data_IF_666006218215
#
_entry.id   IF_666006218215
#
_cell.length_a   1.000
_cell.length_b   1.000
_cell.length_c   1.000
_cell.angle_alpha   90.00
_cell.angle_beta   90.00
_cell.angle_gamma   90.00
#
_symmetry.space_group_name_H-M   'P 1'
#
loop_
_entity.id
_entity.type
_entity.pdbx_description
1 polymer ?
#
# COMPACT_ATOMS: atom_id res chain seq x y z
N UNK A 1 -46.87 -52.08 -10.18
CA UNK A 1 -46.25 -51.04 -11.02
C UNK A 1 -45.32 -50.25 -9.55
N UNK A 2 -44.48 -50.73 -9.08
CA UNK A 2 -43.80 -49.99 -7.91
C UNK A 2 -43.26 -48.83 -7.99
N UNK A 3 -43.17 -47.82 -7.87
CA UNK A 3 -42.93 -46.01 -8.07
C UNK A 3 -42.05 -46.20 -6.38
N UNK A 4 -40.87 -46.26 -6.73
CA UNK A 4 -40.13 -45.56 -6.02
C UNK A 4 -39.30 -44.52 -5.92
N UNK A 5 -40.07 -44.07 -4.60
CA UNK A 5 -39.87 -42.29 -4.08
C UNK A 5 -38.56 -42.83 -3.68
N UNK A 6 -37.68 -41.56 -4.19
CA UNK A 6 -36.46 -40.90 -4.01
C UNK A 6 -36.50 -39.77 -3.39
N UNK A 7 -36.17 -40.23 -1.39
CA UNK A 7 -35.94 -39.45 -0.75
C UNK A 7 -34.73 -38.63 -0.66
N UNK A 8 -34.72 -37.15 -1.09
CA UNK A 8 -33.78 -36.46 -0.89
C UNK A 8 -33.31 -35.77 0.74
N UNK A 9 -32.02 -36.02 0.77
CA UNK A 9 -31.40 -35.81 2.27
C UNK A 9 -31.31 -34.55 2.20
N UNK A 10 -31.66 -33.07 2.81
CA UNK A 10 -30.95 -32.05 2.88
C UNK A 10 -29.10 -32.15 3.51
N UNK A 11 -28.52 -31.65 2.01
CA UNK A 11 -27.31 -31.26 2.98
C UNK A 11 -27.28 -30.09 3.68
N UNK A 12 -27.25 -29.87 5.00
CA UNK A 12 -27.29 -28.91 5.92
C UNK A 12 -25.45 -28.52 5.68
N UNK A 13 -25.11 -27.32 4.83
CA UNK A 13 -23.84 -27.03 4.97
C UNK A 13 -23.23 -26.08 6.19
N UNK A 14 -22.68 -26.49 7.24
CA UNK A 14 -22.41 -25.89 7.85
C UNK A 14 -20.97 -25.08 7.44
N UNK A 15 -21.71 -23.48 7.67
CA UNK A 15 -20.79 -22.82 7.61
C UNK A 15 -19.85 -22.08 8.51
N UNK A 16 -18.56 -22.74 9.04
CA UNK A 16 -17.76 -22.84 9.94
C UNK A 16 -16.87 -21.60 10.15
N UNK A 17 -17.64 -20.44 10.57
CA UNK A 17 -17.37 -18.96 10.71
C UNK A 17 -16.38 -18.81 11.85
N UNK A 18 -14.92 -18.99 11.14
CA UNK A 18 -13.49 -18.89 11.70
C UNK A 18 -13.86 -17.20 12.85
N UNK A 19 -14.19 -17.62 13.99
CA UNK A 19 -14.13 -16.36 14.88
C UNK A 19 -12.51 -16.02 15.20
N UNK A 20 -11.74 -14.88 14.36
CA UNK A 20 -11.10 -13.56 14.43
C UNK A 20 -10.61 -13.81 15.94
N UNK A 21 -10.09 -14.11 16.93
CA UNK A 21 -9.70 -13.88 18.22
C UNK A 21 -9.24 -12.81 17.71
N UNK A 22 -9.84 -11.51 18.77
CA UNK A 22 -9.04 -10.70 18.47
C UNK A 22 -7.20 -10.22 19.21
N UNK A 23 -6.90 -9.97 18.88
CA UNK A 23 -5.56 -10.00 19.16
C UNK A 23 -5.39 -9.02 20.23
N UNK A 24 -4.63 -9.05 21.05
CA UNK A 24 -4.37 -7.81 22.12
C UNK A 24 -3.00 -6.99 21.24
N UNK A 25 -4.14 -5.28 21.38
CA UNK A 25 -2.86 -4.49 20.65
C UNK A 25 -1.46 -4.51 21.83
N UNK A 26 -0.30 -4.74 21.06
CA UNK A 26 0.74 -5.02 21.30
C UNK A 26 1.68 -3.50 21.53
N UNK A 27 2.83 -3.78 22.64
CA UNK A 27 3.60 -2.28 22.54
C UNK A 27 5.27 -2.52 22.44
N UNK A 28 5.70 -1.99 21.27
CA UNK A 28 6.83 -2.25 20.82
C UNK A 28 7.53 -0.89 21.26
N UNK A 29 8.85 -0.82 21.92
CA UNK A 29 9.94 -0.16 22.43
C UNK A 29 10.80 0.14 21.04
N UNK A 30 10.98 1.33 20.59
CA UNK A 30 12.72 1.97 19.68
C UNK A 30 13.12 3.03 20.60
N UNK A 31 14.25 2.34 20.78
CA UNK A 31 15.36 3.99 21.06
C UNK A 31 15.41 4.57 20.15
N UNK A 32 15.27 5.95 20.63
CA UNK A 32 16.29 6.72 19.86
C UNK A 32 17.34 7.67 20.46
N UNK A 33 18.70 7.00 19.83
CA UNK A 33 19.64 6.79 20.66
C UNK A 33 20.49 7.66 20.52
N UNK A 34 21.96 8.07 21.01
CA UNK A 34 22.85 9.22 20.94
C UNK A 34 23.86 8.97 19.83
N UNK A 35 23.63 7.24 19.47
CA UNK A 35 24.81 7.26 18.00
C UNK A 35 23.79 7.50 16.91
N UNK A 36 22.70 8.32 16.91
CA UNK A 36 22.12 8.63 15.75
C UNK A 36 21.06 7.64 14.63
N UNK A 37 20.62 6.61 15.57
CA UNK A 37 20.26 5.80 15.19
C UNK A 37 18.64 5.54 16.40
N UNK A 38 17.62 4.43 15.44
CA UNK A 38 17.05 3.88 15.97
C UNK A 38 17.10 2.47 16.45
N UNK A 39 16.69 2.01 17.59
CA UNK A 39 17.16 0.59 17.87
C UNK A 39 15.84 0.01 18.41
N UNK A 40 15.43 -0.92 17.71
CA UNK A 40 15.97 -1.59 16.83
C UNK A 40 15.50 -0.67 15.01
N UNK A 41 16.43 -0.57 14.30
CA UNK A 41 16.17 0.24 13.09
C UNK A 41 15.20 -0.51 11.93
N UNK A 42 14.58 -1.34 11.97
CA UNK A 42 13.46 -2.50 12.02
C UNK A 42 12.32 -2.79 12.88
N UNK A 43 11.45 -2.58 12.41
CA UNK A 43 10.27 -3.12 13.64
C UNK A 43 9.14 -3.67 12.95
N UNK A 44 8.40 -5.15 13.17
CA UNK A 44 7.46 -5.58 12.48
C UNK A 44 6.65 -6.06 13.75
N UNK A 45 5.19 -4.86 13.54
CA UNK A 45 4.30 -5.15 14.40
C UNK A 45 2.52 -5.38 13.46
N UNK A 46 2.00 -5.65 14.36
CA UNK A 46 0.42 -6.14 13.56
C UNK A 46 -0.44 -4.74 13.73
N UNK A 47 -1.85 -5.16 12.62
CA UNK A 47 -2.47 -4.02 12.51
C UNK A 47 -3.20 -3.71 14.00
N UNK A 48 -3.47 -2.45 14.46
CA UNK A 48 -3.58 -2.48 15.40
C UNK A 48 -2.91 -1.64 16.98
N UNK A 49 -1.17 -2.29 16.80
CA UNK A 49 -0.64 -2.50 17.33
C UNK A 49 0.01 -0.99 17.75
N UNK A 50 0.87 -0.96 18.79
CA UNK A 50 1.37 0.42 19.33
C UNK A 50 3.14 0.36 19.12
N UNK A 51 3.53 1.26 18.76
CA UNK A 51 5.00 1.31 18.74
C UNK A 51 5.79 2.98 19.77
N UNK A 52 5.93 2.82 20.75
CA UNK A 52 7.03 3.24 21.51
C UNK A 52 7.80 4.21 20.97
N UNK A 53 8.35 5.26 21.08
CA UNK A 53 9.59 5.57 20.69
C UNK A 53 9.89 6.37 22.01
N UNK A 54 11.38 6.15 22.96
CA UNK A 54 11.74 6.12 23.88
C UNK A 54 13.03 6.94 23.25
N UNK A 55 13.09 8.80 23.87
CA UNK A 55 14.19 9.29 23.21
C UNK A 55 15.26 9.31 24.31
N UNK A 56 16.88 8.94 23.83
CA UNK A 56 17.88 8.55 24.69
C UNK A 56 18.70 9.59 24.70
N UNK A 57 18.40 10.90 24.16
CA UNK A 57 19.40 11.73 23.77
C UNK A 57 18.26 12.67 23.44
N UNK A 58 18.83 14.10 23.49
CA UNK A 58 18.00 15.35 22.91
C UNK A 58 17.93 15.51 21.94
N UNK A 59 17.23 16.31 20.22
CA UNK A 59 17.08 16.91 19.40
C UNK A 59 17.03 16.12 18.31
N UNK A 60 16.38 14.94 18.70
CA UNK A 60 15.78 14.14 17.59
C UNK A 60 14.51 14.12 17.79
N UNK A 61 13.97 13.48 16.37
CA UNK A 61 12.30 13.13 16.21
C UNK A 61 12.49 11.97 15.36
N UNK A 62 10.68 11.31 15.68
CA UNK A 62 10.88 10.52 14.88
C UNK A 62 9.29 10.68 13.75
N UNK A 63 9.37 11.11 12.63
CA UNK A 63 8.59 11.57 11.35
C UNK A 63 8.44 10.23 10.36
N UNK A 64 7.12 10.38 10.28
CA UNK A 64 6.86 9.38 8.97
C UNK A 64 7.39 10.41 7.35
N UNK A 65 7.92 9.42 6.19
CA UNK A 65 8.07 9.87 5.36
C UNK A 65 6.86 10.19 4.69
N UNK A 66 6.47 11.24 3.53
CA UNK A 66 5.45 11.52 2.68
C UNK A 66 4.50 10.30 1.78
N UNK A 67 3.23 10.36 1.74
CA UNK A 67 2.92 8.93 1.18
C UNK A 67 2.76 7.90 2.11
N UNK A 68 3.37 7.53 3.06
CA UNK A 68 2.92 6.41 3.65
C UNK A 68 1.31 6.49 4.11
N UNK A 69 0.47 4.97 4.69
CA UNK A 69 -0.69 4.79 4.93
C UNK A 69 -1.25 5.73 5.84
N UNK A 70 -0.35 5.79 7.15
CA UNK A 70 -0.60 6.72 8.22
C UNK A 70 0.62 7.80 8.36
N UNK A 71 0.66 8.73 9.01
CA UNK A 71 1.57 9.87 9.54
C UNK A 71 1.75 10.38 10.70
N UNK A 72 2.84 10.38 11.10
CA UNK A 72 3.21 10.48 12.27
C UNK A 72 4.46 11.74 12.10
N UNK A 73 4.36 12.38 13.39
CA UNK A 73 5.30 13.31 13.65
C UNK A 73 5.31 14.09 14.97
N UNK A 74 6.88 13.49 15.75
CA UNK A 74 6.72 13.86 17.18
C UNK A 74 7.17 14.75 17.66
N UNK A 75 7.23 15.98 16.44
CA UNK A 75 8.41 16.79 16.90
C UNK A 75 9.65 16.78 17.39
N UNK A 76 10.60 17.86 17.73
CA UNK A 76 12.36 17.78 17.89
C UNK A 76 11.89 17.42 19.75
N UNK A 77 12.28 16.30 20.32
CA UNK A 77 12.20 16.08 21.95
C UNK A 77 13.79 15.73 22.50
N UNK A 78 13.35 16.22 23.39
CA UNK A 78 14.28 16.18 24.92
C UNK A 78 14.51 14.47 25.54
N UNK A 79 15.82 14.12 25.92
CA UNK A 79 16.03 13.42 26.63
C UNK A 79 14.99 13.09 28.03
N UNK A 80 14.74 11.46 27.49
CA UNK A 80 13.61 10.87 28.47
C UNK A 80 12.53 11.27 27.98
N UNK A 81 12.24 12.07 26.26
CA UNK A 81 10.84 11.76 26.49
C UNK A 81 10.34 10.87 25.73
N UNK A 82 9.10 10.08 25.44
CA UNK A 82 8.04 9.40 24.70
C UNK A 82 7.23 10.00 23.93
N UNK A 83 7.39 9.30 23.19
CA UNK A 83 5.88 9.42 21.49
C UNK A 83 5.60 8.10 21.00
N UNK A 84 4.19 7.93 21.09
CA UNK A 84 3.60 6.81 20.86
C UNK A 84 3.11 7.07 19.30
N UNK A 85 2.70 5.85 18.84
CA UNK A 85 2.19 5.74 17.37
C UNK A 85 1.27 4.27 17.29
N UNK A 86 -0.29 4.11 17.01
CA UNK A 86 -1.04 2.95 17.21
C UNK A 86 -0.37 2.97 15.62
N UNK A 87 -0.69 1.78 14.79
CA UNK A 87 -0.93 1.47 13.47
C UNK A 87 -1.85 0.99 13.14
N UNK A 88 -2.81 1.83 12.26
CA UNK A 88 -4.07 1.45 12.21
C UNK A 88 -4.02 0.37 10.21
N UNK A 89 -3.13 0.61 9.85
CA UNK A 89 -3.10 -0.05 8.51
C UNK A 89 -1.74 -0.64 8.02
N UNK A 90 -2.16 -1.77 7.34
CA UNK A 90 -0.52 -2.93 7.08
C UNK A 90 -0.10 -1.90 6.10
N UNK A 91 1.28 -2.04 6.02
CA UNK A 91 2.19 -1.24 5.11
C UNK A 91 3.69 -1.62 5.38
N UNK A 92 4.63 -1.04 4.74
CA UNK A 92 5.84 -0.95 5.35
C UNK A 92 6.03 0.73 5.48
N UNK A 93 6.64 1.16 6.41
CA UNK A 93 6.20 2.49 6.62
C UNK A 93 7.79 3.20 7.11
N UNK A 94 8.42 4.08 6.20
CA UNK A 94 10.11 4.46 6.60
C UNK A 94 9.88 6.13 7.27
N UNK A 95 10.49 6.16 8.10
CA UNK A 95 10.52 7.36 8.85
C UNK A 95 11.91 7.63 9.38
N UNK A 96 12.33 8.96 9.54
CA UNK A 96 13.11 10.13 9.51
C UNK A 96 13.22 10.61 11.08
N UNK A 97 14.53 10.59 11.41
CA UNK A 97 14.81 12.03 12.38
C UNK A 97 14.93 13.05 11.47
N UNK A 98 13.87 14.01 11.53
CA UNK A 98 14.27 15.48 10.52
C UNK A 98 15.72 16.66 11.12
N UNK A 99 16.16 16.85 11.85
CA UNK A 99 17.28 17.24 12.19
C UNK A 99 18.52 16.24 11.48
N UNK A 100 18.27 15.00 11.32
CA UNK A 100 19.70 13.87 10.96
C UNK A 100 18.97 13.08 10.03
N UNK A 101 18.37 14.11 8.57
CA UNK A 101 16.97 13.03 7.56
C UNK A 101 18.30 12.37 6.97
N UNK A 102 19.53 12.84 6.79
CA UNK A 102 20.18 12.30 5.84
C UNK A 102 21.05 10.70 6.21
N UNK A 103 20.78 10.56 7.31
CA UNK A 103 21.55 8.89 7.76
C UNK A 103 20.31 8.62 8.84
N UNK A 104 19.68 9.15 9.95
CA UNK A 104 19.27 9.13 10.70
C UNK A 104 17.25 8.06 10.10
N UNK A 105 17.44 6.96 9.95
CA UNK A 105 16.06 6.31 9.04
C UNK A 105 15.84 5.03 9.81
N UNK A 106 14.49 4.82 10.03
CA UNK A 106 13.91 3.57 10.82
C UNK A 106 13.13 3.03 9.64
N UNK A 107 12.45 1.85 10.37
CA UNK A 107 11.08 0.90 8.97
C UNK A 107 10.67 0.52 10.55
N UNK A 108 8.88 0.90 9.83
CA UNK A 108 7.95 -0.37 10.60
C UNK A 108 7.58 -1.01 9.45
N UNK A 109 7.32 -2.40 9.41
CA UNK A 109 6.46 -3.25 8.86
C UNK A 109 5.34 -3.72 9.35
N UNK A 110 4.53 -3.18 9.09
CA UNK A 110 2.72 -3.59 9.92
C UNK A 110 1.86 -4.67 8.77
N UNK A 111 1.42 -5.22 9.85
CA UNK A 111 0.75 -6.50 9.48
C UNK A 111 2.06 -7.24 8.25
N UNK A 112 1.26 -8.25 7.32
CA UNK A 112 1.86 -9.20 6.63
C UNK A 112 1.52 -8.83 5.20
N UNK A 113 2.35 -8.65 4.13
CA UNK A 113 1.84 -8.75 2.51
C UNK A 113 1.14 -9.91 1.92
N UNK A 114 -0.25 -9.97 2.24
CA UNK A 114 -1.15 -11.60 1.83
C UNK A 114 -1.38 -10.90 0.71
N UNK A 115 -0.65 -10.23 -0.20
CA UNK A 115 -0.96 -9.67 -1.28
C UNK A 115 -0.17 -9.65 -2.24
N UNK A 116 0.62 -10.79 -3.04
CA UNK A 116 1.62 -9.97 -3.52
C UNK A 116 1.40 -9.96 -5.27
N UNK A 117 0.40 -9.85 -5.71
CA UNK A 117 -0.11 -9.16 -7.10
C UNK A 117 -0.90 -8.38 -7.16
N UNK A 118 -0.58 -6.97 -6.70
CA UNK A 118 -0.86 -5.49 -6.75
C UNK A 118 -2.23 -5.63 -7.84
N UNK A 119 -1.94 -5.79 -9.33
CA UNK A 119 -2.92 -5.66 -9.79
C UNK A 119 -2.86 -6.69 -11.34
N UNK A 120 -4.47 -6.84 -11.42
CA UNK A 120 -4.96 -7.29 -12.65
C UNK A 120 -4.93 -7.28 -13.57
N UNK A 121 -4.99 -7.71 -15.03
CA UNK A 121 -5.61 -7.24 -16.52
C UNK A 121 -5.13 -5.96 -16.73
N UNK A 122 -4.69 -4.85 -17.29
CA UNK A 122 -4.69 -3.30 -17.78
C UNK A 122 -5.66 -3.68 -19.35
N UNK A 123 -7.30 -2.89 -19.00
CA UNK A 123 -7.63 -2.88 -20.32
C UNK A 123 -7.48 -1.37 -20.92
N UNK A 124 -7.44 -1.43 -22.34
CA UNK A 124 -6.99 0.55 -22.91
C UNK A 124 -8.47 0.13 -23.80
N UNK A 125 -9.73 1.52 -23.49
CA UNK A 125 -10.52 1.16 -24.98
C UNK A 125 -10.19 2.77 -24.96
N UNK A 126 -10.39 2.69 -26.39
CA UNK A 126 -10.76 4.14 -27.05
C UNK A 126 -11.90 4.67 -27.55
N UNK A 127 -12.17 6.11 -27.56
CA UNK A 127 -13.26 6.55 -27.85
C UNK A 127 -13.15 8.18 -28.73
N UNK A 128 -13.13 8.06 -30.01
CA UNK A 128 -12.20 9.38 -30.31
C UNK A 128 -10.91 9.79 -30.26
N UNK A 129 -10.56 11.06 -29.54
CA UNK A 129 -9.27 11.50 -29.13
C UNK A 129 -8.97 11.10 -27.64
N UNK A 130 -10.03 9.77 -26.88
CA UNK A 130 -10.11 10.05 -25.55
C UNK A 130 -9.54 8.50 -25.23
N UNK A 131 -8.44 8.63 -24.58
CA UNK A 131 -7.89 6.91 -24.00
C UNK A 131 -8.65 6.48 -22.53
N UNK A 132 -9.31 5.59 -22.21
CA UNK A 132 -9.51 5.08 -21.11
C UNK A 132 -8.88 3.98 -21.04
N UNK A 133 -7.88 4.23 -19.73
CA UNK A 133 -7.10 3.18 -19.42
C UNK A 133 -7.69 2.51 -17.75
N UNK A 134 -7.93 0.92 -17.88
CA UNK A 134 -8.99 0.19 -16.37
C UNK A 134 -7.83 -1.12 -16.18
N UNK A 135 -8.36 -0.74 -14.68
CA UNK A 135 -7.24 -2.22 -14.24
C UNK A 135 -7.97 -2.23 -12.53
N UNK A 136 -7.93 -3.57 -12.30
CA UNK A 136 -8.34 -3.94 -10.48
C UNK A 136 -7.39 -3.94 -9.97
N UNK A 137 -7.37 -3.11 -8.95
CA UNK A 137 -6.39 -3.17 -7.79
C UNK A 137 -6.75 -4.35 -6.73
N UNK A 138 -6.23 -5.22 -6.24
CA UNK A 138 -6.13 -6.13 -5.51
C UNK A 138 -5.72 -5.58 -3.94
N UNK A 139 -5.00 -4.63 -4.03
CA UNK A 139 -4.84 -3.60 -2.89
C UNK A 139 -4.60 -1.97 -3.52
N UNK A 140 -4.23 -1.20 -2.05
CA UNK A 140 -3.37 0.10 -2.13
C UNK A 140 -2.27 0.14 -3.06
N UNK A 141 -2.40 1.37 -3.54
CA UNK A 141 -1.23 1.42 -4.33
C UNK A 141 -1.40 2.91 -4.95
N UNK A 142 -0.30 2.87 -5.06
CA UNK A 142 0.43 4.70 -6.25
C UNK A 142 1.16 3.98 -7.17
N UNK A 143 1.46 5.02 -8.42
CA UNK A 143 1.72 4.48 -9.52
C UNK A 143 1.89 5.34 -10.67
N UNK A 144 2.33 5.30 -11.68
CA UNK A 144 2.51 6.20 -12.90
C UNK A 144 2.08 5.16 -13.86
N UNK A 145 0.98 6.24 -14.68
CA UNK A 145 0.29 5.52 -16.12
C UNK A 145 1.40 6.07 -17.07
N UNK A 146 1.91 6.06 -17.84
CA UNK A 146 3.01 6.19 -18.89
C UNK A 146 2.49 5.89 -20.28
N UNK A 147 2.01 6.67 -21.39
CA UNK A 147 1.41 6.37 -22.73
C UNK A 147 2.94 6.66 -23.61
N UNK A 148 3.02 6.01 -24.42
CA UNK A 148 4.55 6.15 -25.18
C UNK A 148 4.25 5.46 -26.94
N UNK A 149 4.25 6.20 -27.84
CA UNK A 149 3.99 6.34 -29.44
C UNK A 149 4.03 7.19 -30.03
N UNK A 150 2.51 7.70 -30.43
CA UNK A 150 2.44 8.84 -31.51
C UNK A 150 2.60 10.26 -30.92
N UNK A 151 2.08 10.33 -29.44
CA UNK A 151 2.15 10.79 -28.12
C UNK A 151 2.78 10.49 -27.08
N UNK A 152 3.84 11.23 -26.21
CA UNK A 152 3.90 11.02 -24.80
C UNK A 152 3.00 11.55 -23.69
N UNK A 153 2.88 10.76 -23.07
CA UNK A 153 2.25 11.18 -21.44
C UNK A 153 2.55 10.60 -20.66
N UNK A 154 2.66 10.94 -19.26
CA UNK A 154 2.63 10.32 -17.88
C UNK A 154 1.91 10.53 -16.99
N UNK A 155 1.09 10.04 -16.40
CA UNK A 155 -0.13 10.54 -15.32
C UNK A 155 0.30 9.59 -14.17
N UNK A 156 0.58 10.22 -12.90
CA UNK A 156 1.04 10.12 -12.18
C UNK A 156 -0.20 9.88 -11.04
N UNK A 157 -0.55 8.97 -10.53
CA UNK A 157 -1.42 8.38 -9.60
C UNK A 157 -1.75 9.33 -8.36
N UNK A 158 -2.99 9.50 -7.70
CA UNK A 158 -2.78 9.62 -6.33
C UNK A 158 -2.68 8.08 -5.28
N UNK A 159 -2.75 8.28 -4.45
CA UNK A 159 -3.16 6.78 -3.69
C UNK A 159 -4.24 6.32 -4.17
N UNK A 160 -4.51 5.40 -4.60
CA UNK A 160 -5.65 4.58 -5.15
C UNK A 160 -6.04 3.29 -3.99
N UNK A 161 -7.20 3.06 -4.04
CA UNK A 161 -7.95 1.97 -3.37
C UNK A 161 -7.85 0.38 -3.75
N UNK A 162 -8.09 -0.32 -3.08
CA UNK A 162 -8.05 -1.73 -3.92
C UNK A 162 -10.15 -1.37 -5.06
N UNK A 163 -9.91 -2.25 -5.86
CA UNK A 163 -10.87 -2.24 -6.81
C UNK A 163 -10.64 -2.10 -7.74
N UNK A 164 -11.49 -1.79 -8.79
CA UNK A 164 -11.82 -1.03 -9.88
C UNK A 164 -10.94 0.32 -10.32
N UNK A 165 -10.20 0.86 -10.89
CA UNK A 165 -9.41 1.92 -11.28
C UNK A 165 -9.90 2.06 -12.34
N UNK A 166 -10.44 3.79 -13.19
CA UNK A 166 -10.60 4.37 -14.27
C UNK A 166 -9.52 5.62 -14.25
N UNK A 167 -8.05 5.21 -15.31
CA UNK A 167 -7.66 6.47 -15.93
C UNK A 167 -8.18 7.21 -16.83
N UNK A 168 -8.78 8.29 -17.28
CA UNK A 168 -8.92 8.81 -18.32
C UNK A 168 -7.93 10.40 -18.71
N UNK A 169 -7.09 9.61 -20.08
CA UNK A 169 -6.56 9.92 -20.71
C UNK A 169 -7.45 10.95 -22.09
N UNK A 170 -7.04 12.05 -22.38
CA UNK A 170 -7.57 13.43 -22.88
C UNK A 170 -6.58 13.46 -24.10
N UNK A 171 -7.44 13.98 -25.04
CA UNK A 171 -6.66 14.66 -26.41
C UNK A 171 -5.12 14.23 -27.11
N UNK A 172 -5.97 12.82 -27.53
CA UNK A 172 -4.14 12.13 -28.37
C UNK A 172 -4.66 12.00 -29.64
N UNK A 173 -3.30 12.35 -30.22
CA UNK A 173 -2.88 12.13 -31.75
C UNK A 173 -3.61 10.56 -32.54
N UNK A 174 -4.06 10.99 -33.89
CA UNK A 174 -4.21 9.32 -34.16
C UNK A 174 -2.63 8.36 -33.99
N UNK A 175 -2.78 7.39 -33.68
CA UNK A 175 -1.82 6.29 -34.26
C UNK A 175 -1.68 5.24 -32.88
N UNK A 176 -0.33 4.71 -33.02
CA UNK A 176 -0.14 3.51 -32.09
C UNK A 176 0.31 3.90 -30.84
N UNK A 177 0.09 3.06 -29.78
CA UNK A 177 0.30 3.31 -28.30
C UNK A 177 0.62 2.64 -27.83
N UNK A 178 1.16 2.42 -26.39
CA UNK A 178 1.68 1.50 -25.63
C UNK A 178 1.86 2.08 -24.45
N UNK A 179 0.74 1.77 -23.75
CA UNK A 179 0.26 2.10 -21.98
C UNK A 179 1.37 1.39 -21.24
N UNK A 180 2.02 2.18 -20.21
CA UNK A 180 2.65 1.28 -19.46
C UNK A 180 2.37 1.89 -17.98
N UNK A 181 1.96 0.63 -17.31
CA UNK A 181 1.22 0.99 -15.72
C UNK A 181 2.35 0.54 -15.14
N UNK A 182 2.84 1.07 -13.60
CA UNK A 182 3.81 1.03 -12.86
C UNK A 182 3.35 1.09 -11.89
N UNK A 183 3.07 0.51 -10.79
CA UNK A 183 2.49 0.43 -9.27
C UNK A 183 3.57 0.03 -8.12
N UNK A 184 3.01 0.54 -7.07
CA UNK A 184 3.93 0.12 -5.84
C UNK A 184 2.96 -0.08 -5.20
N UNK A 185 2.89 -0.77 -4.05
CA UNK A 185 2.08 -0.71 -2.74
C UNK A 185 2.64 -0.55 -1.60
N UNK A 186 2.07 -0.85 -0.46
CA UNK A 186 2.33 -0.22 0.58
C UNK A 186 3.62 -1.34 1.39
N UNK A 187 4.16 -2.44 0.53
CA UNK A 187 5.00 -3.13 1.04
C UNK A 187 6.26 -3.19 0.24
N UNK A 188 6.05 -1.93 -1.03
CA UNK A 188 7.49 -1.60 -1.72
C UNK A 188 7.02 -2.67 -2.91
N UNK A 189 6.31 -3.86 -3.12
CA UNK A 189 6.15 -4.64 -4.40
C UNK A 189 5.78 -3.57 -5.19
N UNK A 190 6.39 -3.62 -6.58
CA UNK A 190 6.63 -3.05 -7.79
C UNK A 190 5.84 -4.03 -8.95
N UNK A 191 4.98 -3.58 -9.52
CA UNK A 191 4.30 -4.34 -10.31
C UNK A 191 4.04 -3.23 -11.85
N UNK A 192 4.21 -4.24 -12.88
CA UNK A 192 4.58 -3.49 -14.25
C UNK A 192 3.35 -3.99 -15.45
N UNK A 193 2.61 -3.55 -15.87
CA UNK A 193 1.66 -4.11 -16.82
C UNK A 193 2.03 -3.12 -18.21
N UNK A 194 1.59 -3.78 -18.71
CA UNK A 194 2.30 -3.30 -20.66
C UNK A 194 0.44 -3.63 -21.33
N UNK A 195 -0.06 -2.51 -22.36
CA UNK A 195 -1.11 -2.70 -23.14
C UNK A 195 -0.89 -1.84 -24.25
N UNK A 196 -0.80 -2.55 -25.78
CA UNK A 196 -0.96 -1.43 -26.67
C UNK A 196 -2.11 -1.58 -27.32
N UNK A 197 -2.19 -0.55 -28.07
CA UNK A 197 -3.53 -0.15 -28.38
C UNK A 197 -3.43 0.99 -29.56
N UNK A 198 -4.61 1.61 -30.53
CA UNK A 198 -4.25 2.45 -31.54
C UNK A 198 -5.44 3.46 -31.48
N UNK A 199 -5.11 4.65 -31.58
CA UNK A 199 -6.23 5.68 -31.85
C UNK A 199 -6.24 6.00 -33.16
N UNK A 200 -7.29 6.09 -33.47
CA UNK A 200 -8.12 6.14 -35.03
C UNK A 200 -8.10 8.13 -35.04
#
# INVERSE_FOLDING_TARGET
MLRKRLILAPVTAFVALALASPSLAADFGIGVEPTFEFAPKAQTVAVGDTVTWTFNDEGHSTTSLPGQPDKWNSDIKDKGAVFQHTFSKPGKYQYICVPHRDFMKGTIVVGSDAVKKTVGAVKAKVKGKQVTVSFKLNEGAVGTLKLTGAAKRTVKTKRLSAGQQIVVVKKHKAGSYKATLTLSDDFDNKTTQKKSFKVG
#
